data_IF_388161917370
#
_entry.id   IF_388161917370
#
_cell.length_a   1.000
_cell.length_b   1.000
_cell.length_c   1.000
_cell.angle_alpha   90.00
_cell.angle_beta   90.00
_cell.angle_gamma   90.00
#
_symmetry.space_group_name_H-M   'P 1'
#
loop_
_entity.id
_entity.type
_entity.pdbx_description
1 polymer ?
#
# COMPACT_ATOMS: atom_id res chain seq x y z
N UNK A 1 -52.03 -78.17 46.82
CA UNK A 1 -51.38 -76.50 47.45
C UNK A 1 -50.17 -75.79 46.99
N UNK A 2 -50.55 -74.61 46.07
CA UNK A 2 -49.61 -73.31 46.83
C UNK A 2 -48.62 -73.39 46.65
N UNK A 3 -47.66 -72.86 46.32
CA UNK A 3 -47.65 -71.04 45.54
C UNK A 3 -46.36 -70.92 44.74
N UNK A 4 -46.74 -70.21 43.44
CA UNK A 4 -46.14 -68.78 43.01
C UNK A 4 -44.66 -68.52 43.17
N UNK A 5 -43.84 -68.83 42.12
CA UNK A 5 -42.86 -68.09 41.76
C UNK A 5 -42.68 -66.32 42.10
N UNK A 6 -42.12 -65.79 42.97
CA UNK A 6 -42.25 -64.01 43.01
C UNK A 6 -40.27 -63.54 42.88
N UNK A 7 -40.25 -62.74 41.95
CA UNK A 7 -39.54 -61.71 41.82
C UNK A 7 -39.38 -60.33 42.82
N UNK A 8 -38.21 -59.87 43.68
CA UNK A 8 -37.93 -58.59 43.36
C UNK A 8 -36.60 -58.71 44.32
N UNK A 9 -35.65 -58.14 43.05
CA UNK A 9 -35.62 -56.30 42.66
C UNK A 9 -34.39 -56.41 43.80
N UNK A 10 -32.77 -56.14 43.14
CA UNK A 10 -31.84 -55.82 43.70
C UNK A 10 -31.78 -54.27 43.34
N UNK A 11 -32.08 -53.47 44.01
CA UNK A 11 -32.15 -51.95 43.59
C UNK A 11 -32.12 -51.25 45.11
N UNK A 12 -30.93 -50.72 45.26
CA UNK A 12 -30.52 -49.41 46.39
C UNK A 12 -29.06 -49.40 46.59
N UNK A 13 -28.10 -49.89 46.25
CA UNK A 13 -26.47 -49.09 46.65
C UNK A 13 -25.73 -48.00 45.67
N UNK A 14 -26.22 -47.50 44.68
CA UNK A 14 -25.47 -46.83 44.20
C UNK A 14 -26.06 -45.07 43.68
N UNK A 15 -26.08 -44.33 44.79
CA UNK A 15 -27.10 -43.01 44.34
C UNK A 15 -26.86 -41.96 46.02
N UNK A 16 -25.12 -42.35 46.36
CA UNK A 16 -24.58 -40.92 47.25
C UNK A 16 -23.70 -40.07 46.85
N UNK A 17 -22.88 -40.49 45.85
CA UNK A 17 -21.78 -40.02 45.69
C UNK A 17 -21.65 -38.96 44.35
N UNK A 18 -22.54 -38.59 43.45
CA UNK A 18 -22.40 -38.28 42.14
C UNK A 18 -23.24 -36.58 42.32
N UNK A 19 -23.17 -36.38 43.85
CA UNK A 19 -24.05 -34.77 44.34
C UNK A 19 -23.38 -34.12 44.88
N UNK A 20 -21.69 -33.83 44.44
CA UNK A 20 -21.26 -32.72 44.61
C UNK A 20 -20.26 -32.25 43.64
N UNK A 21 -20.38 -32.62 42.71
CA UNK A 21 -19.83 -32.51 41.13
C UNK A 21 -20.40 -31.53 40.48
N UNK A 22 -21.91 -31.48 40.34
CA UNK A 22 -22.99 -30.37 39.57
C UNK A 22 -22.74 -28.89 39.81
N UNK A 23 -21.85 -28.38 41.08
CA UNK A 23 -21.57 -27.36 41.68
C UNK A 23 -20.64 -26.39 40.73
N UNK A 24 -19.72 -26.92 39.89
CA UNK A 24 -18.92 -26.18 39.41
C UNK A 24 -19.15 -24.75 37.57
N UNK A 25 -20.38 -25.59 37.43
CA UNK A 25 -21.26 -24.81 36.27
C UNK A 25 -21.77 -23.61 36.79
N UNK A 26 -21.08 -22.82 37.15
CA UNK A 26 -20.80 -21.31 37.38
C UNK A 26 -21.05 -20.97 35.92
N UNK A 27 -22.28 -20.69 35.41
CA UNK A 27 -22.35 -20.04 34.24
C UNK A 27 -21.93 -18.45 34.36
N UNK A 28 -21.59 -17.96 33.44
CA UNK A 28 -21.25 -16.98 32.81
C UNK A 28 -22.59 -15.53 33.39
N UNK A 29 -22.06 -14.54 34.07
CA UNK A 29 -23.01 -13.91 34.71
C UNK A 29 -22.93 -12.42 33.70
N UNK A 30 -22.27 -12.26 33.22
CA UNK A 30 -22.02 -11.75 32.36
C UNK A 30 -21.68 -11.86 30.84
N UNK A 31 -22.13 -11.70 29.68
CA UNK A 31 -21.39 -11.67 28.51
C UNK A 31 -20.13 -10.42 27.88
N UNK A 32 -19.40 -10.88 28.08
CA UNK A 32 -18.20 -9.41 26.96
C UNK A 32 -18.21 -10.07 25.89
N UNK A 33 -18.98 -8.86 24.37
CA UNK A 33 -17.76 -9.61 23.06
C UNK A 33 -17.56 -8.21 22.68
N UNK A 34 -16.11 -8.51 22.13
CA UNK A 34 -15.42 -7.32 21.68
C UNK A 34 -15.58 -7.28 19.62
N UNK A 35 -16.67 -6.36 19.14
CA UNK A 35 -16.85 -6.43 17.99
C UNK A 35 -16.76 -5.25 17.09
N UNK A 36 -15.29 -5.20 17.68
CA UNK A 36 -14.27 -4.37 17.20
C UNK A 36 -13.22 -4.39 15.63
N UNK A 37 -13.42 -4.11 14.10
CA UNK A 37 -12.43 -4.28 13.21
C UNK A 37 -11.80 -4.79 14.14
N UNK A 38 -10.70 -5.48 13.42
CA UNK A 38 -8.86 -5.72 13.61
C UNK A 38 -7.93 -4.40 12.72
N UNK A 39 -8.96 -3.45 11.71
CA UNK A 39 -8.36 -2.96 10.85
C UNK A 39 -9.44 -2.18 10.47
N UNK A 40 -9.17 -0.86 10.57
CA UNK A 40 -9.83 0.40 10.02
C UNK A 40 -9.59 1.41 9.14
N UNK A 41 -10.82 1.88 8.32
CA UNK A 41 -9.85 2.64 7.21
C UNK A 41 -9.28 3.87 8.03
N UNK A 42 -8.11 4.84 7.37
CA UNK A 42 -8.20 5.67 8.36
C UNK A 42 -9.20 6.96 7.85
N UNK A 43 -9.33 7.82 8.45
CA UNK A 43 -9.84 8.92 8.06
C UNK A 43 -9.38 10.41 9.20
N UNK A 44 -10.04 11.51 8.68
CA UNK A 44 -9.53 12.79 8.89
C UNK A 44 -9.43 12.92 10.35
N UNK A 45 -10.52 12.78 11.13
CA UNK A 45 -10.75 12.96 12.44
C UNK A 45 -9.70 12.01 13.62
N UNK A 46 -9.24 11.14 12.74
CA UNK A 46 -8.11 10.18 13.34
C UNK A 46 -8.79 9.39 14.65
N UNK A 47 -10.18 9.93 14.67
CA UNK A 47 -11.16 8.97 15.84
C UNK A 47 -11.84 7.75 15.24
N UNK A 48 -11.52 6.82 16.29
CA UNK A 48 -12.23 5.41 15.99
C UNK A 48 -12.97 4.71 16.69
N UNK A 49 -14.12 4.01 16.17
CA UNK A 49 -15.27 3.41 17.45
C UNK A 49 -14.85 2.18 17.66
N UNK A 50 -14.61 2.06 19.24
CA UNK A 50 -14.28 0.64 19.98
C UNK A 50 -15.00 0.45 20.04
N UNK A 51 -16.25 -0.95 19.69
CA UNK A 51 -17.65 -1.34 20.00
C UNK A 51 -17.49 -2.69 21.24
N UNK A 52 -18.17 -2.71 21.89
CA UNK A 52 -18.31 -3.71 22.67
C UNK A 52 -20.13 -4.25 22.99
N UNK A 53 -20.43 -5.31 23.02
CA UNK A 53 -21.56 -5.90 23.46
C UNK A 53 -21.68 -6.62 24.69
N UNK A 54 -22.75 -5.98 25.24
CA UNK A 54 -22.63 -6.95 26.67
C UNK A 54 -23.98 -7.26 27.24
N UNK A 55 -24.07 -8.72 27.59
CA UNK A 55 -25.12 -9.18 27.85
C UNK A 55 -25.14 -9.73 29.54
N UNK A 56 -26.15 -9.21 30.33
CA UNK A 56 -26.45 -9.93 31.51
C UNK A 56 -27.31 -11.04 31.33
N UNK A 57 -26.59 -12.09 31.99
CA UNK A 57 -27.34 -13.45 31.66
C UNK A 57 -28.05 -13.97 33.40
N UNK A 58 -27.59 -13.51 34.46
CA UNK A 58 -28.00 -13.59 35.69
C UNK A 58 -28.45 -12.31 36.61
N UNK A 59 -29.52 -12.53 36.85
CA UNK A 59 -30.25 -11.64 37.87
C UNK A 59 -29.92 -11.59 39.44
N UNK A 60 -28.54 -12.18 39.43
CA UNK A 60 -27.60 -12.15 40.53
C UNK A 60 -27.17 -10.94 40.14
N UNK A 61 -26.84 -9.91 39.32
CA UNK A 61 -25.88 -9.14 38.81
C UNK A 61 -27.01 -7.74 39.19
N UNK A 62 -26.22 -7.05 40.17
CA UNK A 62 -26.76 -6.04 40.85
C UNK A 62 -27.19 -5.12 39.85
N UNK A 63 -28.49 -4.47 39.12
CA UNK A 63 -28.89 -3.51 38.38
C UNK A 63 -28.07 -1.78 38.84
N UNK A 64 -27.55 -1.76 37.33
CA UNK A 64 -26.78 -0.33 37.30
C UNK A 64 -25.36 -0.44 37.56
N UNK A 65 -25.23 -1.40 38.13
CA UNK A 65 -23.78 -1.74 38.45
C UNK A 65 -22.23 -1.93 37.46
N UNK A 66 -23.22 -2.40 36.36
CA UNK A 66 -22.52 -2.78 34.45
C UNK A 66 -21.39 -1.96 34.37
N UNK A 67 -20.10 -1.50 34.25
CA UNK A 67 -19.62 -0.55 33.93
C UNK A 67 -18.33 -1.37 33.02
N UNK A 68 -18.31 -1.21 31.57
CA UNK A 68 -18.36 -1.53 30.64
C UNK A 68 -16.91 -0.37 30.16
N UNK A 69 -15.23 -1.29 30.29
CA UNK A 69 -14.36 -0.05 30.11
C UNK A 69 -13.54 -0.35 29.08
N UNK A 70 -12.80 0.27 28.53
CA UNK A 70 -11.26 0.05 27.36
C UNK A 70 -10.11 0.36 28.06
N UNK A 71 -9.39 -0.69 27.94
CA UNK A 71 -7.87 -0.49 28.95
C UNK A 71 -6.83 -0.33 27.54
N UNK A 72 -6.65 1.07 27.27
CA UNK A 72 -5.84 1.40 26.15
C UNK A 72 -4.26 1.98 26.64
N UNK A 73 -3.20 2.01 26.62
CA UNK A 73 -1.99 2.82 26.63
C UNK A 73 -1.38 2.43 28.18
N UNK A 74 -2.49 1.27 28.87
CA UNK A 74 -2.63 1.08 30.24
C UNK A 74 -3.76 1.72 31.33
N UNK A 75 -4.28 2.84 30.36
CA UNK A 75 -5.18 3.53 30.96
C UNK A 75 -6.79 3.08 30.72
N UNK A 76 -7.61 3.49 31.87
CA UNK A 76 -8.72 2.83 31.69
C UNK A 76 -10.00 4.05 31.09
N UNK A 77 -10.60 3.73 30.53
CA UNK A 77 -11.92 4.62 29.48
C UNK A 77 -13.24 3.69 29.74
N UNK A 78 -13.89 4.65 30.58
CA UNK A 78 -15.58 4.79 30.39
C UNK A 78 -15.95 4.36 28.72
N UNK A 79 -16.64 3.38 28.79
CA UNK A 79 -17.75 3.34 27.49
C UNK A 79 -18.92 3.84 27.56
N UNK A 80 -19.52 4.85 26.79
CA UNK A 80 -20.71 5.21 26.35
C UNK A 80 -21.64 4.10 25.86
N UNK A 81 -22.97 3.95 26.39
CA UNK A 81 -23.92 3.18 25.79
C UNK A 81 -24.68 3.61 24.56
N UNK A 82 -24.73 2.97 23.71
CA UNK A 82 -25.31 3.41 22.25
C UNK A 82 -26.64 3.68 22.44
N UNK A 83 -26.72 4.72 21.85
CA UNK A 83 -28.40 5.57 21.97
C UNK A 83 -29.72 4.58 21.54
N UNK A 84 -30.26 3.95 22.36
CA UNK A 84 -31.49 2.77 21.50
C UNK A 84 -30.85 1.52 21.71
N UNK A 85 -29.95 1.52 22.26
CA UNK A 85 -29.17 -0.38 22.43
C UNK A 85 -29.08 -0.51 23.93
N UNK A 86 -29.98 -2.32 24.39
CA UNK A 86 -29.66 -2.48 26.25
C UNK A 86 -28.27 -2.93 25.77
N UNK A 87 -27.61 -3.04 24.65
CA UNK A 87 -26.22 -4.42 25.15
C UNK A 87 -24.67 -3.98 24.26
N UNK A 88 -25.19 -2.82 23.43
CA UNK A 88 -24.08 -1.92 22.47
C UNK A 88 -23.62 -0.74 23.60
N UNK A 89 -21.79 -0.95 23.42
CA UNK A 89 -21.54 0.33 24.12
C UNK A 89 -20.14 0.43 23.17
N UNK A 90 -19.81 2.32 23.30
CA UNK A 90 -18.70 3.08 22.07
C UNK A 90 -17.88 3.08 22.96
N UNK A 91 -16.61 3.65 22.99
CA UNK A 91 -15.36 4.56 22.67
C UNK A 91 -15.33 4.70 21.69
N UNK A 92 -15.10 6.08 21.60
CA UNK A 92 -14.04 7.42 20.74
C UNK A 92 -13.09 7.13 20.60
N UNK A 93 -12.22 5.99 20.41
CA UNK A 93 -10.53 6.56 20.12
C UNK A 93 -10.04 7.08 19.20
N UNK A 94 -9.26 8.76 19.64
CA UNK A 94 -8.23 9.21 18.77
C UNK A 94 -7.12 8.77 19.02
N UNK A 95 -6.59 8.74 17.85
CA UNK A 95 -5.54 8.20 17.61
C UNK A 95 -4.25 8.97 17.45
N UNK A 96 -2.98 8.89 18.69
CA UNK A 96 -2.02 9.95 18.18
C UNK A 96 -1.29 10.02 16.83
N UNK A 97 -0.83 10.96 16.92
CA UNK A 97 -0.17 12.03 15.61
C UNK A 97 1.28 10.60 15.14
N UNK A 98 1.04 10.00 13.84
CA UNK A 98 2.02 8.98 13.63
C UNK A 98 2.25 7.85 13.81
N UNK A 99 0.47 7.13 14.93
CA UNK A 99 0.60 5.96 15.30
C UNK A 99 -0.62 4.95 14.42
N UNK A 100 -0.04 3.92 13.94
CA UNK A 100 -1.55 3.68 12.80
C UNK A 100 -1.83 2.20 13.85
N UNK A 101 -1.00 1.77 14.62
CA UNK A 101 -1.45 0.49 15.70
C UNK A 101 -2.12 0.97 17.15
N UNK A 102 -2.75 0.66 17.77
CA UNK A 102 -3.20 0.67 18.83
C UNK A 102 -3.56 -1.13 19.20
N UNK A 103 -3.01 -1.34 20.79
CA UNK A 103 -3.18 -2.55 21.68
C UNK A 103 -4.30 -2.03 22.55
N UNK A 104 -5.57 -2.85 23.35
CA UNK A 104 -6.13 -2.73 24.03
C UNK A 104 -7.08 -4.28 24.38
N UNK A 105 -7.36 -3.87 25.59
CA UNK A 105 -8.60 -5.33 25.49
C UNK A 105 -9.68 -4.59 26.81
N UNK A 106 -11.03 -5.11 26.62
CA UNK A 106 -12.19 -5.01 27.44
C UNK A 106 -12.10 -5.15 28.46
N UNK A 107 -12.75 -4.64 29.21
CA UNK A 107 -12.90 -4.74 30.67
C UNK A 107 -14.33 -4.55 31.24
N UNK A 108 -15.14 -5.62 31.87
CA UNK A 108 -16.81 -5.34 32.60
C UNK A 108 -16.28 -5.21 34.05
N UNK A 109 -16.19 -4.20 34.65
CA UNK A 109 -16.80 -4.42 36.53
C UNK A 109 -17.87 -4.28 36.74
N UNK A 110 -18.09 -4.97 37.85
CA UNK A 110 -20.04 -5.28 38.11
C UNK A 110 -19.95 -5.89 39.58
N UNK A 111 -21.39 -5.92 40.42
CA UNK A 111 -21.34 -6.26 41.46
C UNK A 111 -22.70 -7.22 41.49
N UNK A 112 -22.01 -8.43 42.11
CA UNK A 112 -23.38 -9.73 42.37
C UNK A 112 -23.33 -9.76 43.54
N UNK A 113 -24.85 -10.27 43.63
CA UNK A 113 -25.50 -10.49 44.95
C UNK A 113 -25.24 -12.33 44.99
N UNK A 114 -24.43 -12.70 46.50
CA UNK A 114 -24.47 -13.91 46.37
C UNK A 114 -25.33 -14.22 48.01
N UNK A 115 -25.48 -15.36 48.95
CA UNK A 115 -25.91 -15.58 49.87
C UNK A 115 -25.96 -14.69 50.72
N UNK A 116 -24.54 -14.57 50.90
CA UNK A 116 -24.46 -13.45 52.52
C UNK A 116 -23.55 -12.32 52.47
N UNK A 117 -23.11 -11.97 50.81
CA UNK A 117 -22.86 -10.50 50.70
C UNK A 117 -22.90 -9.81 48.97
N UNK A 118 -22.50 -8.34 48.48
CA UNK A 118 -22.71 -8.34 47.28
C UNK A 118 -21.04 -8.30 46.88
N UNK A 119 -20.40 -9.22 45.86
CA UNK A 119 -18.94 -8.93 45.40
C UNK A 119 -18.78 -8.11 44.35
N UNK A 120 -17.83 -7.86 43.90
CA UNK A 120 -16.87 -7.10 42.80
C UNK A 120 -16.47 -7.90 41.71
N UNK A 121 -16.66 -8.26 40.99
CA UNK A 121 -16.20 -8.96 39.50
C UNK A 121 -15.60 -8.49 38.02
N UNK A 122 -14.57 -8.94 37.74
CA UNK A 122 -14.34 -8.26 36.69
C UNK A 122 -13.69 -9.09 35.26
N UNK A 123 -14.38 -9.08 34.17
CA UNK A 123 -14.03 -9.87 32.92
C UNK A 123 -13.32 -9.45 32.05
N UNK A 124 -11.81 -9.43 31.54
CA UNK A 124 -11.45 -9.03 30.63
C UNK A 124 -11.56 -9.43 29.50
N UNK A 125 -11.23 -9.38 28.09
CA UNK A 125 -10.97 -10.11 27.01
C UNK A 125 -9.44 -10.22 27.18
N UNK A 126 -8.66 -10.53 25.39
CA UNK A 126 -7.57 -10.77 25.21
C UNK A 126 -7.10 -9.48 25.16
N UNK A 127 -5.91 -9.60 24.75
CA UNK A 127 -5.48 -8.12 24.33
C UNK A 127 -5.17 -8.03 22.54
N UNK A 128 -6.03 -7.25 21.72
CA UNK A 128 -6.22 -7.10 20.10
C UNK A 128 -5.79 -6.10 20.51
N UNK A 129 -5.51 -5.85 18.59
CA UNK A 129 -4.44 -4.62 18.23
C UNK A 129 -5.57 -3.84 17.17
N UNK A 130 -6.19 -2.86 17.25
CA UNK A 130 -6.24 -2.07 15.71
C UNK A 130 -5.17 -1.81 14.88
N UNK A 131 -5.45 -2.03 13.67
CA UNK A 131 -4.46 -0.99 12.66
C UNK A 131 -5.10 -0.22 11.97
N UNK A 132 -4.99 0.94 11.61
CA UNK A 132 -5.00 2.04 10.59
C UNK A 132 -4.60 1.90 8.91
N UNK A 133 -5.57 1.51 8.24
CA UNK A 133 -5.20 1.42 6.86
C UNK A 133 -4.56 2.87 6.42
N UNK A 134 -4.07 3.37 5.91
CA UNK A 134 -3.71 4.81 5.54
C UNK A 134 -3.59 4.64 4.04
N UNK A 135 -3.54 3.46 3.40
CA UNK A 135 -3.68 3.20 1.53
C UNK A 135 -4.99 2.56 1.23
N UNK A 136 -5.69 3.27 0.55
CA UNK A 136 -6.91 2.50 -0.30
C UNK A 136 -7.47 2.21 -1.41
N UNK A 137 -7.04 3.57 -2.32
CA UNK A 137 -6.87 3.53 -3.17
C UNK A 137 -5.54 4.81 -4.33
N UNK A 138 -5.25 4.44 -5.22
CA UNK A 138 -4.08 5.23 -6.13
C UNK A 138 -4.56 5.46 -7.20
N UNK A 139 -4.40 6.38 -7.58
CA UNK A 139 -5.02 6.45 -8.88
C UNK A 139 -4.40 7.46 -10.16
N UNK A 140 -3.80 6.77 -11.52
CA UNK A 140 -3.38 7.76 -12.50
C UNK A 140 -4.09 8.87 -12.50
N UNK A 141 -3.32 10.44 -12.27
CA UNK A 141 -4.04 11.84 -13.08
C UNK A 141 -4.45 11.91 -14.42
N UNK A 142 -3.34 10.85 -15.19
CA UNK A 142 -3.30 10.51 -16.72
C UNK A 142 -3.45 9.53 -17.59
N UNK A 143 -3.53 8.05 -17.94
CA UNK A 143 -3.81 7.34 -18.76
C UNK A 143 -2.81 7.38 -19.91
N UNK A 144 -2.07 8.43 -20.28
CA UNK A 144 -1.49 8.58 -21.63
C UNK A 144 -0.17 9.78 -21.46
N UNK A 145 0.93 9.39 -22.21
CA UNK A 145 1.87 10.77 -22.00
C UNK A 145 3.50 9.93 -22.59
N UNK A 146 4.16 11.01 -23.26
CA UNK A 146 5.12 10.32 -23.80
C UNK A 146 6.27 10.13 -23.18
N UNK A 147 7.48 9.28 -23.14
CA UNK A 147 8.37 8.71 -22.38
C UNK A 147 9.27 10.54 -21.49
N UNK A 148 9.68 10.32 -20.43
CA UNK A 148 10.66 12.12 -19.72
C UNK A 148 8.63 12.84 -19.20
N UNK A 149 7.35 12.37 -19.39
CA UNK A 149 6.58 13.22 -19.12
C UNK A 149 6.49 13.46 -17.35
N UNK A 150 6.21 13.85 -16.02
CA UNK A 150 6.24 14.19 -15.12
C UNK A 150 4.42 13.49 -14.76
N UNK A 151 4.37 12.77 -14.16
CA UNK A 151 2.96 11.96 -14.18
C UNK A 151 2.94 12.17 -12.65
N UNK A 152 1.62 12.67 -12.07
CA UNK A 152 1.20 12.52 -10.37
C UNK A 152 -0.07 11.03 -10.64
N UNK A 153 0.22 10.23 -9.15
CA UNK A 153 -0.49 9.63 -8.53
C UNK A 153 -1.53 9.93 -7.76
N UNK A 154 -2.70 10.39 -7.49
CA UNK A 154 -3.43 10.59 -6.49
C UNK A 154 -4.11 9.72 -5.44
N UNK A 155 -3.78 9.91 -4.58
CA UNK A 155 -4.09 8.70 -3.18
C UNK A 155 -3.95 8.93 -1.85
N UNK A 156 -3.92 8.25 -1.01
CA UNK A 156 -3.61 8.53 0.54
C UNK A 156 -2.64 7.76 1.11
N UNK A 157 -1.52 8.15 2.23
CA UNK A 157 -0.74 7.46 2.99
C UNK A 157 1.00 7.68 2.04
N UNK A 158 0.75 8.14 0.86
CA UNK A 158 1.92 8.22 0.85
C UNK A 158 3.24 8.51 1.33
N UNK A 159 4.30 7.84 1.61
CA UNK A 159 5.31 7.89 1.91
C UNK A 159 6.97 8.76 0.91
N UNK A 160 8.16 8.62 1.58
CA UNK A 160 9.19 9.08 0.77
C UNK A 160 9.67 7.75 -0.08
N UNK A 161 9.36 7.01 0.44
CA UNK A 161 9.93 5.21 0.53
C UNK A 161 9.09 4.66 -0.78
N UNK A 162 8.20 5.55 -0.93
CA UNK A 162 7.01 4.54 -1.86
C UNK A 162 8.07 5.07 -3.02
N UNK A 163 7.46 4.12 -4.27
CA UNK A 163 8.21 3.78 -5.26
C UNK A 163 7.06 3.37 -6.72
N UNK A 164 7.43 3.77 -7.64
CA UNK A 164 6.11 3.91 -8.81
C UNK A 164 6.97 3.00 -9.95
N UNK A 165 6.30 1.50 -10.47
CA UNK A 165 7.15 1.14 -10.95
C UNK A 165 5.96 0.81 -12.28
N UNK A 166 6.15 1.33 -13.89
CA UNK A 166 5.91 1.04 -15.18
C UNK A 166 5.77 -0.38 -15.72
N UNK A 167 5.38 -1.17 -15.55
CA UNK A 167 5.14 -2.17 -16.55
C UNK A 167 5.95 -3.32 -16.07
N UNK A 168 6.02 -3.55 -14.62
CA UNK A 168 7.31 -3.72 -13.24
C UNK A 168 8.70 -2.76 -13.81
N UNK A 169 9.00 -2.05 -14.25
CA UNK A 169 10.13 -0.99 -14.56
C UNK A 169 10.08 0.37 -13.66
N UNK A 170 11.24 0.15 -12.82
CA UNK A 170 11.12 1.63 -11.63
C UNK A 170 11.37 2.36 -12.60
N UNK A 171 10.33 3.48 -12.17
CA UNK A 171 10.53 4.76 -12.38
C UNK A 171 10.65 5.60 -11.82
N UNK A 172 11.40 6.83 -12.02
CA UNK A 172 12.14 7.68 -11.01
C UNK A 172 11.14 8.97 -10.15
N UNK A 173 10.56 8.33 -8.62
CA UNK A 173 9.51 8.80 -8.19
C UNK A 173 9.81 9.82 -6.99
N UNK A 174 8.88 10.47 -7.15
CA UNK A 174 9.23 11.71 -6.33
C UNK A 174 7.73 12.16 -5.28
N UNK A 175 7.83 11.74 -4.10
CA UNK A 175 6.75 12.12 -2.65
C UNK A 175 6.77 13.40 -2.56
N UNK A 176 5.11 13.71 -2.99
CA UNK A 176 5.39 15.35 -2.64
C UNK A 176 4.33 15.73 -1.71
N UNK A 177 3.61 14.71 -1.18
CA UNK A 177 2.98 14.91 -0.19
C UNK A 177 1.79 13.39 0.25
N UNK A 178 1.50 13.33 1.43
CA UNK A 178 0.91 12.06 1.90
C UNK A 178 -0.63 11.75 0.68
N UNK A 179 -0.61 12.50 -0.02
CA UNK A 179 -2.26 12.12 -0.86
C UNK A 179 -1.62 12.65 -2.47
N UNK A 180 -0.37 12.91 -2.72
CA UNK A 180 0.40 12.86 -4.17
C UNK A 180 1.93 12.32 -4.27
N UNK A 181 1.80 11.37 -5.17
CA UNK A 181 3.09 10.47 -5.62
C UNK A 181 3.05 10.81 -6.82
N UNK A 182 4.50 11.52 -7.02
CA UNK A 182 4.53 12.01 -8.70
C UNK A 182 5.55 11.25 -9.34
N UNK A 183 5.76 10.46 -11.11
CA UNK A 183 7.16 10.07 -11.22
C UNK A 183 7.30 10.54 -12.62
N UNK A 184 8.33 9.75 -13.26
CA UNK A 184 8.79 10.44 -14.86
C UNK A 184 8.40 8.93 -15.25
N UNK A 185 7.67 8.79 -16.75
CA UNK A 185 7.27 8.05 -17.53
C UNK A 185 9.13 7.70 -18.12
N UNK A 186 9.47 6.45 -17.81
CA UNK A 186 10.45 5.81 -18.14
C UNK A 186 10.61 5.28 -19.47
N UNK A 187 11.81 5.02 -19.96
CA UNK A 187 12.30 4.71 -21.64
C UNK A 187 11.42 3.51 -21.84
N UNK A 188 10.45 2.84 -22.05
CA UNK A 188 10.00 1.95 -22.22
C UNK A 188 9.27 2.01 -23.68
N UNK A 189 9.09 0.85 -24.00
CA UNK A 189 8.69 0.73 -25.78
C UNK A 189 7.17 1.42 -26.39
N UNK A 190 7.35 2.56 -26.98
CA UNK A 190 6.01 3.28 -27.44
C UNK A 190 4.96 2.59 -27.75
N UNK A 191 3.69 2.95 -27.89
CA UNK A 191 2.54 2.45 -28.39
C UNK A 191 1.53 1.10 -27.60
N UNK A 192 2.55 1.13 -26.53
CA UNK A 192 1.75 0.00 -25.80
C UNK A 192 1.33 0.68 -24.43
N UNK A 193 0.52 -0.29 -23.49
CA UNK A 193 -0.29 0.05 -22.43
C UNK A 193 0.56 -0.74 -21.04
N UNK A 194 0.94 -0.17 -20.46
CA UNK A 194 1.63 -0.55 -19.08
C UNK A 194 1.16 -0.39 -17.80
N UNK A 195 0.79 -1.14 -17.01
CA UNK A 195 0.27 -1.14 -15.51
C UNK A 195 1.27 -0.15 -14.59
N UNK A 196 0.59 0.81 -14.00
CA UNK A 196 1.41 1.16 -12.75
C UNK A 196 1.01 1.27 -11.86
N UNK A 197 1.93 0.32 -11.12
CA UNK A 197 1.64 -0.13 -9.40
C UNK A 197 2.91 0.97 -8.70
N UNK A 198 2.17 1.23 -7.50
CA UNK A 198 3.09 1.96 -6.33
C UNK A 198 3.32 0.76 -5.46
N UNK A 199 4.68 0.54 -5.52
CA UNK A 199 5.26 -0.21 -4.71
C UNK A 199 5.45 0.52 -3.05
N UNK A 200 4.68 0.03 -1.85
CA UNK A 200 5.09 0.56 -0.36
C UNK A 200 5.23 -0.48 0.33
N UNK A 201 5.49 -0.08 2.25
CA UNK A 201 5.57 -0.40 2.85
C UNK A 201 4.23 -2.03 3.49
N UNK A 202 3.40 -1.58 2.43
CA UNK A 202 2.28 -2.57 3.15
C UNK A 202 2.00 -3.10 1.63
N UNK A 203 2.53 -3.40 0.74
CA UNK A 203 2.72 -4.01 -0.62
C UNK A 203 2.50 -3.00 -1.61
N UNK A 204 1.91 -4.03 -3.07
CA UNK A 204 1.89 -3.08 -4.13
C UNK A 204 0.31 -2.68 -4.41
N UNK A 205 0.08 -1.45 -4.88
CA UNK A 205 -1.25 -1.02 -5.24
C UNK A 205 -0.83 -0.34 -6.70
N UNK A 206 -2.38 -0.93 -7.28
CA UNK A 206 -2.42 -0.80 -8.35
C UNK A 206 -3.09 0.93 -8.67
N UNK A 207 -2.40 1.64 -9.57
CA UNK A 207 -2.61 2.50 -10.13
C UNK A 207 -3.31 3.02 -11.69
N UNK A 208 -3.27 2.35 -11.53
CA UNK A 208 -4.19 1.52 -13.65
C UNK A 208 -2.88 1.57 -14.68
N UNK A 209 -3.19 2.10 -15.81
CA UNK A 209 -2.55 1.35 -17.14
C UNK A 209 -2.30 3.00 -17.77
N UNK A 210 -1.03 3.06 -17.99
CA UNK A 210 -0.47 3.93 -18.99
C UNK A 210 0.00 3.99 -20.05
N UNK A 211 -0.58 4.56 -21.37
CA UNK A 211 -0.27 4.56 -22.90
C UNK A 211 1.20 4.93 -23.08
N UNK A 212 1.92 4.58 -23.23
CA UNK A 212 3.39 5.38 -23.50
C UNK A 212 3.28 5.64 -24.72
N UNK A 213 2.74 7.10 -25.36
CA UNK A 213 2.89 7.73 -27.02
C UNK A 213 4.40 7.66 -27.60
N UNK A 214 3.88 7.89 -28.91
CA UNK A 214 5.17 7.73 -29.83
C UNK A 214 5.80 9.05 -30.07
N UNK A 215 7.35 8.97 -29.98
CA UNK A 215 7.87 10.03 -29.91
C UNK A 215 8.98 10.13 -30.70
N UNK A 216 9.13 11.47 -31.31
CA UNK A 216 10.59 11.41 -32.43
C UNK A 216 11.54 11.97 -31.89
N UNK A 217 12.75 11.64 -32.22
CA UNK A 217 14.01 12.47 -31.87
C UNK A 217 14.50 13.00 -33.09
N UNK A 218 14.40 14.26 -32.93
CA UNK A 218 15.13 15.01 -34.02
C UNK A 218 16.75 15.07 -33.84
N UNK A 219 17.63 14.78 -34.95
CA UNK A 219 18.76 15.00 -35.08
C UNK A 219 19.18 15.68 -36.36
N UNK A 220 19.99 17.24 -36.36
CA UNK A 220 20.49 18.19 -37.20
C UNK A 220 21.83 18.17 -36.88
N UNK A 221 22.77 18.67 -38.34
CA UNK A 221 21.86 18.44 -39.61
C UNK A 221 21.72 16.71 -40.14
N UNK A 222 20.56 16.49 -40.88
CA UNK A 222 19.99 15.09 -41.49
C UNK A 222 20.97 14.24 -42.17
N UNK A 223 21.87 14.90 -42.25
CA UNK A 223 23.33 14.30 -42.83
C UNK A 223 24.70 14.48 -42.78
N UNK A 224 25.65 14.07 -43.13
CA UNK A 224 26.63 14.50 -42.29
C UNK A 224 28.03 14.52 -43.92
N UNK A 225 28.48 15.50 -44.18
CA UNK A 225 29.49 15.72 -45.31
C UNK A 225 31.04 16.04 -44.32
N UNK A 226 32.11 15.22 -44.27
CA UNK A 226 33.36 15.58 -43.91
C UNK A 226 34.67 15.50 -44.48
N UNK A 227 35.78 15.82 -44.33
CA UNK A 227 36.68 15.58 -44.42
C UNK A 227 37.89 14.76 -43.52
N UNK A 228 38.73 13.81 -43.55
CA UNK A 228 39.43 13.20 -42.83
C UNK A 228 39.91 14.55 -41.77
N UNK A 229 39.43 14.38 -40.57
CA UNK A 229 40.33 14.99 -39.42
C UNK A 229 39.16 16.22 -39.23
N UNK A 230 38.05 16.76 -40.20
CA UNK A 230 37.16 17.52 -39.84
C UNK A 230 35.99 17.34 -39.05
N UNK A 231 35.83 17.97 -38.52
CA UNK A 231 34.85 18.27 -37.56
C UNK A 231 33.37 18.55 -37.63
N UNK A 232 32.35 17.90 -37.62
CA UNK A 232 31.30 18.57 -37.86
C UNK A 232 30.36 18.85 -36.70
N UNK A 233 29.80 19.48 -36.26
CA UNK A 233 28.13 18.98 -35.33
C UNK A 233 26.93 18.59 -35.13
N UNK A 234 26.54 17.47 -34.72
CA UNK A 234 25.15 17.17 -34.57
C UNK A 234 24.09 17.31 -33.39
N UNK A 235 23.15 17.76 -33.54
CA UNK A 235 21.86 17.91 -32.63
C UNK A 235 21.07 16.99 -32.35
N UNK A 236 20.78 16.89 -31.46
CA UNK A 236 20.09 16.03 -30.70
C UNK A 236 18.65 16.40 -30.23
N UNK A 237 17.48 16.38 -30.55
CA UNK A 237 16.98 16.95 -29.52
C UNK A 237 15.18 16.08 -29.61
N UNK A 238 14.89 16.40 -28.61
CA UNK A 238 13.40 15.56 -27.86
C UNK A 238 12.31 16.45 -27.79
N UNK A 239 10.99 16.34 -27.68
CA UNK A 239 9.61 17.38 -27.49
C UNK A 239 9.66 17.87 -26.23
N UNK A 240 10.06 17.03 -25.00
CA UNK A 240 9.94 17.16 -23.64
C UNK A 240 12.00 17.00 -22.84
N UNK A 241 11.29 17.60 -22.10
CA UNK A 241 12.35 17.60 -21.47
C UNK A 241 13.28 16.24 -20.41
N UNK A 242 14.65 15.50 -20.89
CA UNK A 242 14.63 14.44 -20.29
C UNK A 242 14.59 14.62 -18.67
N UNK A 243 14.07 13.46 -17.99
CA UNK A 243 13.48 13.05 -16.69
C UNK A 243 15.13 13.56 -15.88
N UNK A 244 14.94 13.45 -14.77
CA UNK A 244 16.70 12.97 -13.88
C UNK A 244 17.11 11.94 -14.63
N UNK A 245 18.57 11.84 -14.67
CA UNK A 245 19.58 11.33 -14.79
C UNK A 245 19.79 11.39 -16.49
N UNK A 246 18.71 11.96 -17.07
CA UNK A 246 19.29 12.05 -18.40
C UNK A 246 18.77 10.81 -19.68
N UNK A 247 18.91 11.23 -20.49
CA UNK A 247 18.49 9.90 -21.86
C UNK A 247 19.69 9.81 -22.53
N UNK A 248 20.24 8.79 -22.45
CA UNK A 248 21.25 7.89 -22.87
C UNK A 248 20.86 7.67 -24.58
N UNK A 249 21.65 8.48 -25.62
CA UNK A 249 21.30 8.09 -27.17
C UNK A 249 22.19 7.14 -27.42
N UNK A 250 21.50 6.16 -27.94
CA UNK A 250 22.50 4.93 -28.70
C UNK A 250 22.87 5.52 -30.22
N UNK A 251 23.95 5.38 -30.45
CA UNK A 251 24.56 5.94 -31.82
C UNK A 251 25.51 4.75 -32.58
N UNK A 252 24.86 4.02 -33.23
CA UNK A 252 25.80 3.06 -34.21
C UNK A 252 25.76 3.52 -35.43
N UNK A 253 26.61 2.73 -36.06
CA UNK A 253 27.25 2.97 -37.71
C UNK A 253 27.91 1.70 -38.28
N UNK A 254 27.44 1.73 -39.67
CA UNK A 254 28.47 0.73 -40.66
C UNK A 254 29.30 1.02 -40.68
N UNK A 255 29.90 2.00 -40.88
CA UNK A 255 31.44 2.75 -41.27
C UNK A 255 32.28 2.98 -40.04
N UNK A 256 32.47 2.28 -39.03
CA UNK A 256 33.65 2.65 -38.02
C UNK A 256 34.37 3.25 -37.73
N UNK A 257 35.33 2.83 -39.07
CA UNK A 257 37.06 3.84 -39.24
C UNK A 257 36.58 5.11 -39.73
N UNK A 258 35.20 5.65 -40.24
CA UNK A 258 34.96 6.93 -41.02
C UNK A 258 34.48 7.69 -39.65
N UNK A 259 34.11 6.98 -38.37
CA UNK A 259 33.39 8.16 -37.68
C UNK A 259 34.37 7.92 -36.19
N UNK A 260 34.35 9.44 -35.65
CA UNK A 260 35.24 9.26 -34.44
C UNK A 260 34.26 10.35 -33.73
N UNK A 261 32.99 9.41 -32.95
CA UNK A 261 32.11 10.60 -31.98
C UNK A 261 32.01 9.86 -30.23
N UNK A 262 31.79 10.81 -29.63
CA UNK A 262 32.22 10.70 -28.21
C UNK A 262 30.39 10.16 -27.53
N UNK A 263 29.85 9.34 -26.47
CA UNK A 263 29.17 9.18 -26.69
C UNK A 263 27.91 10.19 -26.38
N UNK A 264 26.73 10.16 -26.56
CA UNK A 264 25.30 11.18 -26.74
C UNK A 264 24.31 11.04 -25.32
N UNK A 265 24.27 11.90 -24.63
CA UNK A 265 23.34 12.29 -23.45
C UNK A 265 22.22 13.39 -23.55
N UNK A 266 21.55 13.36 -23.61
CA UNK A 266 20.65 14.73 -23.25
C UNK A 266 20.18 15.00 -21.91
N UNK A 267 20.83 15.73 -21.43
CA UNK A 267 21.26 16.18 -19.32
C UNK A 267 19.63 16.31 -19.20
N UNK A 268 19.70 15.81 -17.86
CA UNK A 268 18.43 15.91 -17.00
C UNK A 268 17.59 17.42 -17.33
N UNK A 269 16.59 17.70 -17.34
CA UNK A 269 15.84 18.74 -17.81
C UNK A 269 16.24 19.68 -18.81
N UNK A 270 16.84 19.42 -19.88
CA UNK A 270 17.40 19.76 -21.04
C UNK A 270 16.25 19.05 -21.92
N UNK A 271 16.21 19.70 -23.38
CA UNK A 271 15.42 19.18 -24.25
C UNK A 271 16.71 18.78 -25.81
N UNK A 272 18.00 19.32 -25.58
CA UNK A 272 18.89 18.53 -26.39
C UNK A 272 19.95 18.45 -26.11
N UNK A 273 20.81 18.47 -26.59
CA UNK A 273 22.38 17.98 -26.96
C UNK A 273 23.13 18.39 -28.40
N UNK A 274 24.50 19.14 -28.11
CA UNK A 274 24.85 19.03 -29.53
C UNK A 274 26.31 17.93 -29.11
N UNK A 275 26.86 17.59 -30.01
CA UNK A 275 28.02 16.69 -29.81
C UNK A 275 28.86 17.06 -31.02
N UNK A 276 29.96 16.56 -31.25
CA UNK A 276 31.06 17.01 -32.14
C UNK A 276 31.51 15.63 -33.22
N UNK A 277 31.26 15.71 -34.37
CA UNK A 277 31.81 14.22 -35.07
C UNK A 277 32.57 14.73 -35.88
N UNK A 278 33.87 13.54 -35.84
CA UNK A 278 35.23 13.89 -36.71
C UNK A 278 35.31 12.82 -37.79
N UNK A 279 35.72 13.29 -38.76
CA UNK A 279 36.04 12.10 -39.61
C UNK A 279 37.19 11.22 -40.24
N UNK A 280 36.54 10.08 -39.65
CA UNK A 280 37.87 8.87 -39.69
C UNK A 280 38.30 8.70 -41.31
N UNK A 281 38.44 7.93 -41.56
CA UNK A 281 39.10 7.19 -42.89
C UNK A 281 37.66 7.52 -43.91
N UNK A 282 38.24 7.28 -45.45
CA UNK A 282 37.27 7.88 -46.50
C UNK A 282 36.44 7.01 -46.56
N UNK A 283 35.19 6.89 -46.35
CA UNK A 283 34.00 6.09 -46.66
C UNK A 283 32.57 6.90 -46.61
N UNK A 284 31.95 5.98 -46.93
CA UNK A 284 30.23 6.24 -47.10
C UNK A 284 29.27 5.32 -46.25
N UNK A 285 28.52 5.81 -45.37
CA UNK A 285 27.51 4.86 -44.71
C UNK A 285 26.70 5.70 -44.01
N UNK A 286 25.80 5.27 -42.99
CA UNK A 286 25.05 5.78 -42.13
C UNK A 286 25.23 5.83 -40.26
N UNK A 287 24.73 6.85 -39.45
CA UNK A 287 24.64 6.35 -38.62
C UNK A 287 23.53 6.48 -38.09
N UNK A 288 22.77 5.27 -37.20
CA UNK A 288 21.61 4.87 -36.67
C UNK A 288 21.14 5.34 -35.38
N UNK A 289 20.59 5.84 -35.07
CA UNK A 289 20.52 6.57 -34.01
C UNK A 289 19.08 6.07 -33.10
N UNK A 290 19.10 4.95 -32.10
CA UNK A 290 18.24 4.82 -30.69
C UNK A 290 18.11 5.31 -29.95
N UNK A 291 16.58 5.63 -29.39
CA UNK A 291 16.09 6.36 -28.05
C UNK A 291 15.60 5.40 -27.43
N UNK A 292 15.25 4.99 -26.59
CA UNK A 292 14.07 4.32 -25.77
C UNK A 292 12.52 4.96 -25.88
N UNK A 293 11.56 4.45 -26.05
CA UNK A 293 10.32 5.19 -26.19
C UNK A 293 10.01 6.11 -27.23
N UNK A 294 11.02 6.53 -28.17
CA UNK A 294 11.09 7.11 -29.41
C UNK A 294 10.95 6.24 -30.78
N UNK A 295 10.93 6.81 -32.03
CA UNK A 295 11.45 6.64 -33.45
C UNK A 295 12.50 6.40 -33.76
N UNK A 296 13.13 5.28 -34.04
CA UNK A 296 14.65 5.20 -34.41
C UNK A 296 14.68 6.25 -35.73
N UNK A 297 16.15 7.03 -36.11
CA UNK A 297 16.76 7.86 -37.50
C UNK A 297 18.32 7.44 -37.89
N UNK A 298 17.56 7.39 -39.18
CA UNK A 298 19.10 7.01 -40.31
C UNK A 298 19.72 8.45 -40.71
N UNK A 299 20.84 8.37 -40.49
CA UNK A 299 21.79 9.45 -40.90
C UNK A 299 22.74 9.27 -41.75
N UNK A 300 23.01 9.96 -43.36
CA UNK A 300 23.75 9.68 -43.53
C UNK A 300 24.71 10.05 -43.44
N UNK A 301 26.25 10.06 -44.26
CA UNK A 301 27.26 9.96 -43.81
C UNK A 301 28.35 10.21 -44.52
N UNK A 302 29.11 10.99 -45.35
CA UNK A 302 29.86 10.47 -46.12
C UNK A 302 31.58 11.01 -45.64
N UNK A 303 32.58 10.75 -45.56
CA UNK A 303 33.84 11.20 -45.21
C UNK A 303 34.99 11.07 -46.91
N UNK A 304 35.28 12.18 -47.07
CA UNK A 304 36.55 12.33 -47.93
C UNK A 304 38.02 12.42 -47.24
N UNK A 305 39.00 12.52 -47.99
CA UNK A 305 39.97 12.94 -48.32
C UNK A 305 40.41 13.87 -47.48
#
# INVERSE_FOLDING_TARGET
MDKRISKTNRRTWLAIILAPIALFLAGCDVKLVDLTPSTMKANPSRTYAITAQVSVKNNAVVDGSVRPEIIIDGKAHAMSRVPGSDSLYEYDYTMPPGREKAAYYLLIRYQRKTATAIVSKEIPTEVKTINVENRYSVELEVNRAPVGTRIAILGRGFTRDDKVLVGGTPAVTQAESATSLAFYVPSLPEGRNYNVTVLGLNGELSAGSLRIDASSIRVSPGSLNLRKGQRGVLAFSIPAEAPPGGLAVTVTTDVPDSVIMPEVIIPAGQRSTSIRVEGGEAGTGNLYVELGGYSDVVIPITVTD
#
